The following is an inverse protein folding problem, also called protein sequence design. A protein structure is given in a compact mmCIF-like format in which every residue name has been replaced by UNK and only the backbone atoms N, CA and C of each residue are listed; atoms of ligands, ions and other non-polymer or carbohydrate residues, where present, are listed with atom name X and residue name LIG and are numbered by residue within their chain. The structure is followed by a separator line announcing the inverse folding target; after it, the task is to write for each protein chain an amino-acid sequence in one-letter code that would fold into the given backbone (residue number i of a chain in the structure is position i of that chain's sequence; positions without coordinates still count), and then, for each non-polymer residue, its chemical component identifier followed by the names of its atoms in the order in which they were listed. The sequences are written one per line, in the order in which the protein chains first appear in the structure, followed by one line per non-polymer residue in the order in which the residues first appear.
data_IF_191179246869
#
_entry.id   IF_191179246869
#
_cell.length_a   1.000
_cell.length_b   1.000
_cell.length_c   1.000
_cell.angle_alpha   90.00
_cell.angle_beta   90.00
_cell.angle_gamma   90.00
#
_symmetry.space_group_name_H-M   'P 1'
#
loop_
_entity.id
_entity.type
_entity.pdbx_description
1 polymer ?
#
# COMPACT_ATOMS: atom_id res chain seq x y z
N UNK A 1 -3.70 23.77 -45.53
CA UNK A 1 -3.67 25.13 -44.32
C UNK A 1 -4.08 24.43 -43.67
N UNK A 2 -3.15 23.66 -42.48
CA UNK A 2 -3.44 23.06 -41.24
C UNK A 2 -2.34 23.70 -39.95
N UNK A 3 -3.24 24.63 -39.28
CA UNK A 3 -2.41 25.17 -38.08
C UNK A 3 -1.90 24.31 -37.03
N UNK A 4 -0.56 24.51 -37.07
CA UNK A 4 -0.20 23.56 -35.89
C UNK A 4 0.00 24.61 -34.74
N UNK A 5 -1.16 23.89 -33.57
CA UNK A 5 -1.02 24.89 -32.65
C UNK A 5 -0.12 24.26 -31.72
N UNK A 6 1.39 24.71 -31.55
CA UNK A 6 2.16 24.54 -30.39
C UNK A 6 1.20 24.33 -28.72
N UNK A 7 1.78 23.35 -28.32
CA UNK A 7 1.12 23.73 -26.81
C UNK A 7 2.17 24.21 -25.85
N UNK A 8 1.84 25.06 -25.27
CA UNK A 8 3.11 25.62 -24.27
C UNK A 8 3.56 24.45 -22.88
N UNK A 9 4.90 23.82 -23.52
CA UNK A 9 5.70 22.96 -22.27
C UNK A 9 5.46 23.55 -20.90
N UNK A 10 4.65 22.98 -20.01
CA UNK A 10 4.92 23.16 -18.89
C UNK A 10 5.99 24.00 -17.81
N UNK A 11 5.87 25.06 -17.44
CA UNK A 11 6.92 26.01 -16.54
C UNK A 11 6.99 25.11 -15.51
N UNK A 12 7.93 24.42 -15.45
CA UNK A 12 8.37 23.31 -14.14
C UNK A 12 9.64 24.35 -13.95
N UNK A 13 9.01 25.33 -12.56
CA UNK A 13 9.15 26.05 -11.91
C UNK A 13 9.37 25.78 -10.68
N UNK A 14 10.52 25.36 -10.31
CA UNK A 14 11.44 25.39 -9.28
C UNK A 14 10.99 24.31 -7.71
N UNK A 15 12.27 23.77 -6.84
CA UNK A 15 12.14 23.29 -6.21
C UNK A 15 11.39 23.85 -4.54
N UNK A 16 9.86 23.85 -4.69
CA UNK A 16 8.97 23.86 -3.85
C UNK A 16 8.87 23.02 -2.87
N UNK A 17 8.43 23.14 -1.63
CA UNK A 17 8.07 21.97 -0.56
C UNK A 17 7.09 21.40 -1.15
N UNK A 18 6.94 20.24 -1.22
CA UNK A 18 5.67 19.56 -1.68
C UNK A 18 4.49 19.89 -0.83
N UNK A 19 3.68 20.72 -1.28
CA UNK A 19 2.61 21.20 -1.24
C UNK A 19 1.67 20.27 -0.69
N UNK A 20 1.16 19.87 0.70
CA UNK A 20 0.19 18.81 1.23
C UNK A 20 -1.02 18.48 0.15
N UNK A 21 -1.42 18.04 -0.35
CA UNK A 21 -2.67 18.10 -1.37
C UNK A 21 -3.42 16.48 -1.00
N UNK A 22 -4.60 16.45 -1.52
CA UNK A 22 -5.53 15.13 -0.85
C UNK A 22 -5.44 14.93 0.67
N UNK A 23 -5.40 13.89 0.91
CA UNK A 23 -5.65 12.79 2.18
C UNK A 23 -4.32 13.69 2.91
N UNK A 24 -3.43 14.02 2.51
CA UNK A 24 -2.38 14.85 3.26
C UNK A 24 -2.86 16.16 3.90
N UNK A 25 -3.30 17.00 3.50
CA UNK A 25 -3.85 17.99 3.38
C UNK A 25 -5.26 18.26 4.44
N UNK A 26 -5.93 17.41 4.57
CA UNK A 26 -7.12 17.05 5.41
C UNK A 26 -6.68 17.34 6.84
N UNK A 27 -8.04 17.59 8.03
CA UNK A 27 -7.57 17.66 9.49
C UNK A 27 -7.80 16.33 9.87
N UNK A 28 -6.77 16.52 11.33
CA UNK A 28 -6.35 15.16 12.02
C UNK A 28 -8.13 14.48 12.08
N UNK A 29 -8.76 14.96 12.47
CA UNK A 29 -10.43 13.97 12.60
C UNK A 29 -10.54 13.29 11.56
N UNK A 30 -10.80 13.99 10.45
CA UNK A 30 -11.25 13.75 8.86
C UNK A 30 -10.19 12.71 8.19
N UNK A 31 -8.92 12.63 8.93
CA UNK A 31 -7.96 11.24 8.35
C UNK A 31 -8.38 10.03 9.19
N UNK A 32 -8.29 10.50 10.30
CA UNK A 32 -8.87 9.49 11.32
C UNK A 32 -9.93 8.41 11.23
N UNK A 33 -10.57 9.69 10.96
CA UNK A 33 -12.19 8.45 10.17
C UNK A 33 -12.42 8.14 9.09
N UNK A 34 -11.39 8.65 8.23
CA UNK A 34 -11.19 7.52 6.55
C UNK A 34 -10.07 6.64 6.68
N UNK A 35 -9.06 6.59 7.62
CA UNK A 35 -8.15 5.20 8.01
C UNK A 35 -8.81 4.65 8.55
N UNK A 36 -9.96 5.05 9.79
CA UNK A 36 -10.28 4.03 10.46
C UNK A 36 -12.19 3.27 9.48
N UNK A 37 -12.26 3.95 8.77
CA UNK A 37 -13.39 3.21 7.27
C UNK A 37 -12.43 2.96 6.46
N UNK A 38 -11.61 2.67 6.31
CA UNK A 38 -10.13 2.04 5.52
C UNK A 38 -10.66 0.20 5.89
N UNK A 39 -9.31 0.77 7.21
CA UNK A 39 -9.30 -0.20 8.00
C UNK A 39 -10.75 -1.49 8.00
N UNK A 40 -11.48 -0.43 8.79
CA UNK A 40 -12.80 -1.69 8.53
C UNK A 40 -13.29 -2.20 7.41
N UNK A 41 -13.62 -1.56 5.97
CA UNK A 41 -13.47 -1.72 4.87
C UNK A 41 -12.51 -3.16 4.01
N UNK A 42 -11.63 -2.51 5.00
CA UNK A 42 -10.30 -3.81 4.02
C UNK A 42 -10.65 -5.32 5.10
N UNK A 43 -10.81 -5.28 6.45
CA UNK A 43 -11.76 -6.45 6.96
C UNK A 43 -13.19 -6.98 6.68
N UNK A 44 -14.15 -5.85 6.52
CA UNK A 44 -15.18 -6.84 6.18
C UNK A 44 -15.36 -6.68 4.65
N UNK A 45 -14.70 -6.42 3.58
CA UNK A 45 -14.03 -7.34 2.38
C UNK A 45 -13.79 -8.72 2.41
N UNK A 46 -13.05 -9.09 3.53
CA UNK A 46 -13.75 -10.55 3.45
C UNK A 46 -12.86 -11.29 2.22
N UNK A 47 -12.05 -10.60 1.77
CA UNK A 47 -10.89 -11.15 0.92
C UNK A 47 -9.25 -12.39 1.49
N UNK A 48 -9.78 -12.26 3.29
CA UNK A 48 -9.23 -12.68 3.99
C UNK A 48 -9.25 -14.38 3.35
N UNK A 49 -8.52 -14.79 2.49
CA UNK A 49 -8.55 -16.17 2.53
C UNK A 49 -8.80 -17.58 3.63
N UNK A 50 -9.86 -18.31 3.53
CA UNK A 50 -10.30 -19.38 4.88
C UNK A 50 -8.85 -20.32 4.44
N UNK A 51 -8.24 -20.43 5.06
CA UNK A 51 -7.57 -21.86 5.43
C UNK A 51 -8.18 -23.07 5.57
N UNK A 52 -8.43 -23.57 4.52
CA UNK A 52 -8.45 -25.42 4.42
C UNK A 52 -7.52 -25.76 5.56
N UNK A 53 -8.09 -26.87 6.42
CA UNK A 53 -6.91 -27.57 6.93
C UNK A 53 -5.37 -28.18 6.31
N UNK A 54 -5.58 -28.56 5.29
CA UNK A 54 -4.56 -28.85 4.25
C UNK A 54 -3.26 -27.93 4.13
N UNK A 55 -4.67 -26.71 3.91
CA UNK A 55 -3.59 -25.57 3.33
C UNK A 55 -2.50 -24.93 4.44
N UNK A 56 -3.26 -24.86 5.61
CA UNK A 56 -2.65 -24.64 6.65
C UNK A 56 -1.73 -25.47 7.22
N UNK A 57 -1.48 -26.60 7.19
CA UNK A 57 -0.61 -27.63 6.99
C UNK A 57 0.55 -27.71 6.08
N UNK A 58 0.08 -27.23 5.21
CA UNK A 58 1.09 -26.82 3.85
C UNK A 58 1.68 -26.13 4.43
N UNK A 59 1.17 -24.45 4.53
CA UNK A 59 1.90 -23.51 4.69
C UNK A 59 2.99 -23.91 6.24
N UNK A 60 2.32 -24.03 7.03
CA UNK A 60 3.16 -24.50 8.41
C UNK A 60 4.32 -25.74 8.15
N UNK A 61 4.44 -26.41 7.49
CA UNK A 61 5.45 -27.27 6.82
C UNK A 61 6.25 -26.18 5.81
N UNK A 62 6.03 -25.36 5.50
CA UNK A 62 6.57 -24.49 4.49
C UNK A 62 7.69 -23.48 4.96
N UNK A 63 6.78 -22.84 6.32
CA UNK A 63 7.58 -22.20 6.86
C UNK A 63 8.56 -22.82 8.06
N UNK A 64 8.03 -24.21 8.53
CA UNK A 64 8.88 -24.67 9.18
C UNK A 64 10.45 -25.78 8.53
N UNK A 65 10.51 -25.39 7.29
CA UNK A 65 11.82 -25.76 6.50
C UNK A 65 12.28 -24.76 6.77
N UNK A 66 11.69 -23.35 5.88
CA UNK A 66 12.23 -22.22 5.88
C UNK A 66 12.96 -21.75 7.00
N UNK A 67 12.26 -21.42 8.29
CA UNK A 67 12.85 -21.84 9.73
C UNK A 67 14.00 -22.51 9.97
N UNK A 68 13.98 -23.75 9.53
CA UNK A 68 15.36 -24.18 9.79
C UNK A 68 16.15 -24.22 9.02
N UNK A 69 16.28 -23.13 7.70
CA UNK A 69 17.28 -22.97 7.04
C UNK A 69 18.01 -21.30 7.63
N UNK A 70 16.99 -20.78 8.42
CA UNK A 70 17.25 -19.70 9.21
C UNK A 70 18.59 -19.74 10.46
N UNK A 71 18.46 -20.97 11.26
CA UNK A 71 18.85 -21.32 12.54
C UNK A 71 20.35 -20.98 12.74
N UNK A 72 21.01 -20.81 11.13
CA UNK A 72 22.59 -21.12 11.49
C UNK A 72 22.98 -19.90 11.45
N UNK A 73 22.71 -18.52 11.88
CA UNK A 73 23.55 -17.17 11.87
C UNK A 73 24.50 -17.12 13.12
N UNK A 74 25.66 -17.37 12.65
CA UNK A 74 26.93 -17.15 13.75
C UNK A 74 26.85 -15.86 14.64
N UNK A 75 27.14 -15.88 15.90
CA UNK A 75 26.83 -14.71 16.55
C UNK A 75 28.35 -13.87 16.39
#
# INVERSE_FOLDING_TARGET
MIEKTTRPAARANNGTKKSLRGFASMDKETKQRIASEGGKASQAGGLGHKWTKEEAQAAGRKGGIASRRGANKPK
#
